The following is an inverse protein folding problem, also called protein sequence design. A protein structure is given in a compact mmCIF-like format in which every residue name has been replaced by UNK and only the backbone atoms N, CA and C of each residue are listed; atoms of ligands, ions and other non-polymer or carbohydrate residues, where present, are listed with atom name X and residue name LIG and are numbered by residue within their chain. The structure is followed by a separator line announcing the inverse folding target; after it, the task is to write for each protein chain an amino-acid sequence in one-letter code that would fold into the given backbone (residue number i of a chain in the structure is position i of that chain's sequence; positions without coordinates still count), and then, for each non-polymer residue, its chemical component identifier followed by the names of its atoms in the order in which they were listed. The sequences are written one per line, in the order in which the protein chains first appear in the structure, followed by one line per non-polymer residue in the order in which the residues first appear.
data_IF_742507517415
#
_entry.id   IF_742507517415
#
_cell.length_a   1.000
_cell.length_b   1.000
_cell.length_c   1.000
_cell.angle_alpha   90.00
_cell.angle_beta   90.00
_cell.angle_gamma   90.00
#
_symmetry.space_group_name_H-M   'P 1'
#
loop_
_entity.id
_entity.type
_entity.pdbx_description
1 polymer ?
#
# COMPACT_ATOMS: atom_id res chain seq x y z
N UNK A 1 -5.94 12.83 -6.73
CA UNK A 1 -5.55 13.06 -5.09
C UNK A 1 -6.10 11.69 -4.51
N UNK A 2 -4.95 11.68 -3.08
CA UNK A 2 -5.65 10.13 -2.31
C UNK A 2 -6.87 10.68 -1.58
N UNK A 3 -7.53 9.63 -1.58
CA UNK A 3 -8.28 9.78 -0.50
C UNK A 3 -8.50 10.47 0.77
N UNK A 4 -9.36 10.61 1.51
CA UNK A 4 -9.08 11.46 3.16
C UNK A 4 -9.18 10.16 4.00
N UNK A 5 -8.58 10.66 5.18
CA UNK A 5 -8.76 9.53 6.42
C UNK A 5 -10.03 9.50 7.21
N UNK A 6 -11.05 8.85 6.50
CA UNK A 6 -12.03 8.41 7.04
C UNK A 6 -12.59 7.94 8.26
N UNK A 7 -11.96 6.77 8.59
CA UNK A 7 -12.13 6.30 9.02
C UNK A 7 -11.67 6.69 11.07
N UNK A 8 -12.78 6.58 11.94
CA UNK A 8 -12.93 6.60 13.01
C UNK A 8 -11.20 5.80 13.54
N UNK A 9 -10.58 5.09 13.15
CA UNK A 9 -9.39 4.78 14.06
C UNK A 9 -8.48 5.74 13.34
N UNK A 10 -8.20 6.14 12.29
CA UNK A 10 -7.48 7.04 12.11
C UNK A 10 -6.98 8.22 13.06
N UNK A 11 -5.77 8.16 13.30
CA UNK A 11 -5.50 9.49 14.19
C UNK A 11 -5.44 10.75 14.10
N UNK A 12 -5.14 11.57 14.78
CA UNK A 12 -5.20 12.97 14.29
C UNK A 12 -4.05 13.41 13.38
N UNK A 13 -2.52 12.26 13.86
CA UNK A 13 -1.54 12.89 12.64
C UNK A 13 -2.09 12.32 11.50
N UNK A 14 -2.50 11.40 11.02
CA UNK A 14 -3.09 10.75 9.54
C UNK A 14 -3.85 12.67 8.83
N UNK A 15 -4.88 12.54 9.86
CA UNK A 15 -5.87 13.84 9.21
C UNK A 15 -5.01 14.98 8.89
N UNK A 16 -3.78 15.44 9.78
CA UNK A 16 -3.45 16.40 9.40
C UNK A 16 -2.13 16.46 8.39
N UNK A 17 -1.74 15.32 7.96
CA UNK A 17 -1.02 14.59 7.18
C UNK A 17 -1.78 14.73 5.87
N UNK A 18 -3.08 14.07 5.91
CA UNK A 18 -3.69 14.56 4.57
C UNK A 18 -3.92 15.94 4.00
N UNK A 19 -4.53 16.83 4.81
CA UNK A 19 -4.76 18.71 4.80
C UNK A 19 -3.18 18.99 4.45
N UNK A 20 -1.88 18.88 5.08
CA UNK A 20 -1.02 19.26 4.27
C UNK A 20 -0.42 18.45 2.69
N UNK A 21 -1.01 17.42 2.39
CA UNK A 21 -1.17 17.06 0.88
C UNK A 21 -1.85 17.66 0.48
N UNK A 22 -3.59 17.78 0.71
CA UNK A 22 -4.61 18.26 -0.23
C UNK A 22 -4.16 19.83 -0.26
N UNK A 23 -3.93 20.47 0.82
CA UNK A 23 -3.59 21.88 0.47
C UNK A 23 -2.03 22.13 0.05
N UNK A 24 -1.79 21.66 -0.85
CA UNK A 24 -0.23 21.35 -2.04
C UNK A 24 0.63 21.68 -0.94
N UNK A 25 1.07 21.48 0.14
CA UNK A 25 2.11 22.15 1.38
C UNK A 25 3.22 20.52 1.49
N UNK A 26 2.93 19.29 1.20
CA UNK A 26 3.51 18.28 1.25
C UNK A 26 5.53 18.69 0.13
N UNK A 27 6.12 18.75 0.78
CA UNK A 27 7.77 18.42 0.35
C UNK A 27 7.76 16.70 -0.29
N UNK A 28 8.51 16.56 -1.59
CA UNK A 28 8.96 15.75 -2.36
C UNK A 28 11.03 15.66 -1.22
N UNK A 29 10.96 13.80 -1.79
CA UNK A 29 12.79 14.04 -1.11
C UNK A 29 13.48 14.83 -1.37
N UNK A 30 14.60 15.34 -0.77
CA UNK A 30 15.76 16.39 -1.02
C UNK A 30 15.19 17.79 -1.66
N UNK A 31 14.05 18.16 -1.21
CA UNK A 31 13.18 19.53 -1.84
C UNK A 31 12.54 19.20 -3.38
N UNK A 32 12.65 18.39 -3.79
CA UNK A 32 11.70 17.93 -4.71
C UNK A 32 10.17 18.26 -5.04
N UNK A 33 9.82 18.02 -5.84
CA UNK A 33 8.11 18.27 -5.95
C UNK A 33 7.77 17.28 -5.59
N UNK A 34 6.94 16.95 -4.56
CA UNK A 34 6.01 16.03 -3.75
C UNK A 34 5.44 15.24 -5.17
N UNK A 35 5.35 13.89 -5.25
CA UNK A 35 5.32 12.96 -5.97
C UNK A 35 3.41 12.99 -6.43
N UNK A 36 2.69 13.14 -5.76
CA UNK A 36 1.33 13.39 -5.44
C UNK A 36 1.00 14.70 -6.35
N UNK A 37 1.57 15.63 -6.52
CA UNK A 37 1.50 16.84 -7.25
C UNK A 37 1.91 16.71 -8.60
N UNK A 38 2.53 15.47 -9.43
CA UNK A 38 3.13 15.26 -10.71
C UNK A 38 2.07 15.37 -11.78
N UNK A 39 1.89 16.24 -13.10
CA UNK A 39 1.03 15.46 -13.91
C UNK A 39 1.27 14.63 -14.18
N UNK A 40 2.24 13.98 -15.02
CA UNK A 40 2.45 12.87 -15.16
C UNK A 40 2.88 11.89 -14.29
N UNK A 41 2.48 11.51 -12.83
CA UNK A 41 3.39 10.39 -12.01
C UNK A 41 3.44 9.42 -12.84
N UNK A 42 2.48 8.61 -13.71
CA UNK A 42 2.35 7.33 -14.41
C UNK A 42 3.78 7.40 -15.15
N UNK A 43 3.87 8.53 -15.84
CA UNK A 43 5.44 8.25 -16.81
C UNK A 43 6.07 8.65 -16.36
N UNK A 44 6.39 9.37 -15.25
CA UNK A 44 7.52 9.70 -14.07
C UNK A 44 8.24 7.92 -13.92
N UNK A 45 7.01 7.17 -13.17
CA UNK A 45 7.44 5.84 -13.14
C UNK A 45 8.05 5.06 -14.11
N UNK A 46 7.32 5.32 -15.24
CA UNK A 46 7.54 4.10 -15.93
C UNK A 46 9.05 4.62 -16.60
N UNK A 47 9.29 5.89 -16.85
CA UNK A 47 10.99 6.20 -16.64
C UNK A 47 12.05 6.39 -15.69
N UNK A 48 11.30 6.28 -14.18
CA UNK A 48 12.30 5.62 -13.43
C UNK A 48 12.52 3.95 -13.74
N UNK A 49 11.73 3.23 -13.63
CA UNK A 49 12.24 1.88 -14.30
C UNK A 49 12.80 1.35 -15.10
N UNK A 50 12.73 2.48 -16.34
CA UNK A 50 13.53 2.31 -17.53
C UNK A 50 14.83 2.44 -17.68
N UNK A 51 15.29 3.84 -16.37
CA UNK A 51 16.76 3.73 -16.14
C UNK A 51 17.44 3.20 -15.54
N UNK A 52 16.47 1.89 -14.93
CA UNK A 52 16.79 0.68 -14.42
C UNK A 52 17.20 -0.65 -15.23
N UNK A 53 16.80 -0.38 -16.40
CA UNK A 53 16.71 -1.55 -17.51
C UNK A 53 15.18 -2.24 -17.54
N UNK A 54 14.44 -1.67 -16.49
CA UNK A 54 12.83 -2.30 -16.06
C UNK A 54 11.82 -2.00 -17.14
N UNK A 55 11.18 -2.34 -18.03
CA UNK A 55 10.10 -2.03 -19.02
C UNK A 55 8.55 -2.35 -18.18
N UNK A 56 7.93 -1.56 -18.28
CA UNK A 56 6.64 -1.56 -18.62
C UNK A 56 6.13 -2.28 -19.24
N UNK A 57 5.42 -3.58 -19.52
CA UNK A 57 5.46 -4.44 -20.74
C UNK A 57 3.78 -5.29 -20.71
N UNK A 58 3.68 -5.05 -19.21
CA UNK A 58 2.02 -5.68 -18.82
C UNK A 58 2.04 -7.18 -18.67
N UNK A 59 3.56 -7.60 -18.61
CA UNK A 59 3.43 -8.86 -18.62
C UNK A 59 4.43 -9.44 -17.02
N UNK A 60 6.05 -9.22 -17.49
CA UNK A 60 6.79 -8.93 -16.03
C UNK A 60 6.27 -7.93 -15.18
N UNK A 61 6.01 -6.55 -15.36
CA UNK A 61 5.36 -5.78 -14.65
C UNK A 61 4.57 -4.67 -15.66
N UNK A 62 3.35 -4.83 -14.68
CA UNK A 62 1.80 -4.05 -15.28
C UNK A 62 1.72 -3.11 -14.14
N UNK A 63 1.21 -1.52 -14.15
CA UNK A 63 1.18 -0.78 -13.74
C UNK A 63 -0.41 -0.38 -13.69
N UNK A 64 -1.18 -0.58 -12.44
CA UNK A 64 -2.70 -0.33 -13.12
C UNK A 64 -3.01 0.93 -11.91
N UNK A 65 -3.41 2.08 -12.80
CA UNK A 65 -3.54 3.37 -12.70
C UNK A 65 -4.95 3.38 -11.93
N UNK A 66 -5.40 3.74 -10.48
CA UNK A 66 -6.68 3.93 -10.09
C UNK A 66 -6.51 3.71 -8.49
N UNK A 67 -7.58 3.66 -7.92
CA UNK A 67 -7.95 3.55 -6.27
C UNK A 67 -7.99 1.98 -6.39
N UNK A 68 -7.52 1.29 -5.18
CA UNK A 68 -7.04 -0.50 -5.14
C UNK A 68 -8.64 -0.73 -5.49
N UNK A 69 -9.34 -0.44 -4.80
CA UNK A 69 -10.94 -0.98 -5.20
C UNK A 69 -11.43 -1.08 -6.30
N UNK A 70 -10.92 -0.22 -7.21
CA UNK A 70 -11.41 -0.03 -8.56
C UNK A 70 -10.38 -0.89 -9.16
N UNK A 71 -9.40 -1.01 -9.24
CA UNK A 71 -8.04 -1.96 -10.16
C UNK A 71 -7.56 -3.28 -9.27
N UNK A 72 -7.40 -3.54 -8.22
CA UNK A 72 -7.17 -4.73 -7.64
C UNK A 72 -8.79 -6.06 -7.93
N UNK A 73 -9.94 -5.33 -8.37
CA UNK A 73 -10.86 -6.85 -8.77
C UNK A 73 -10.99 -6.86 -10.43
N UNK A 74 -9.90 -6.53 -11.27
CA UNK A 74 -9.84 -6.54 -12.43
C UNK A 74 -8.48 -6.83 -12.80
N UNK A 75 -7.42 -6.98 -11.94
CA UNK A 75 -5.99 -7.37 -12.24
C UNK A 75 -6.30 -8.66 -12.20
N UNK A 76 -5.32 -9.40 -12.93
CA UNK A 76 -4.77 -10.79 -13.14
C UNK A 76 -4.11 -11.26 -12.59
N UNK A 77 -4.62 -11.61 -10.52
CA UNK A 77 -4.12 -11.67 -9.88
C UNK A 77 -4.00 -13.34 -9.29
N UNK A 78 -3.80 -14.22 -10.00
CA UNK A 78 -4.07 -15.93 -9.61
C UNK A 78 -3.20 -16.23 -8.29
N UNK A 79 -2.23 -15.68 -8.22
CA UNK A 79 -1.08 -16.90 -6.83
C UNK A 79 -0.52 -15.11 -6.76
N UNK A 80 0.06 -15.20 -5.20
CA UNK A 80 1.06 -14.28 -4.39
C UNK A 80 2.14 -14.43 -3.27
N UNK A 81 3.29 -14.07 -4.15
CA UNK A 81 4.54 -14.63 -3.03
C UNK A 81 4.85 -13.94 -2.08
N UNK A 82 4.69 -12.32 -2.74
CA UNK A 82 5.02 -11.19 -1.80
C UNK A 82 3.60 -10.21 -2.04
N UNK A 83 3.29 -9.30 -1.06
CA UNK A 83 2.44 -8.38 -1.39
C UNK A 83 3.14 -7.17 -0.61
N UNK A 84 3.66 -5.92 -0.55
CA UNK A 84 3.62 -4.68 -0.08
C UNK A 84 2.80 -4.12 -0.44
N UNK A 85 2.40 -3.01 1.22
CA UNK A 85 0.92 -2.64 1.71
C UNK A 85 1.63 -1.60 1.94
N UNK A 86 1.83 -0.38 1.21
CA UNK A 86 2.47 0.76 1.39
C UNK A 86 1.27 2.02 1.18
N UNK A 87 -0.10 2.14 2.15
CA UNK A 87 -1.24 2.84 1.96
C UNK A 87 -1.74 4.00 3.54
N UNK A 88 -0.85 4.02 4.39
CA UNK A 88 -1.03 4.79 5.70
C UNK A 88 -2.05 4.44 6.57
N UNK A 89 -3.71 4.35 5.51
CA UNK A 89 -4.64 4.81 6.25
C UNK A 89 -5.80 3.50 6.63
N UNK A 90 -6.55 3.48 7.38
CA UNK A 90 -7.52 2.44 8.13
C UNK A 90 -7.94 1.51 6.64
N UNK A 91 -8.90 2.20 6.31
CA UNK A 91 -9.37 1.92 5.22
C UNK A 91 -9.01 1.00 4.14
N UNK A 92 -7.69 1.88 3.49
CA UNK A 92 -6.93 1.08 2.30
C UNK A 92 -6.32 0.20 2.50
N UNK A 93 -5.61 0.14 3.65
CA UNK A 93 -4.75 -1.24 4.52
C UNK A 93 -5.82 -2.11 4.72
N UNK A 94 -6.77 -1.98 4.93
CA UNK A 94 -7.68 -3.19 5.65
C UNK A 94 -8.24 -3.89 4.46
N UNK A 95 -8.46 -3.32 3.07
CA UNK A 95 -8.97 -3.31 1.54
C UNK A 95 -8.00 -4.67 1.21
N UNK A 96 -6.49 -3.51 1.04
CA UNK A 96 -5.07 -4.54 0.61
C UNK A 96 -4.96 -5.73 1.35
N UNK A 97 -5.12 -6.06 2.69
CA UNK A 97 -4.97 -7.00 3.23
C UNK A 97 -5.51 -7.84 2.70
N UNK A 98 -6.92 -7.77 2.87
CA UNK A 98 -8.43 -8.47 2.59
C UNK A 98 -8.31 -9.12 1.07
N UNK A 99 -7.50 -7.92 0.26
CA UNK A 99 -7.77 -8.52 -0.99
C UNK A 99 -6.67 -9.17 -2.34
N UNK A 100 -5.16 -9.40 -0.60
CA UNK A 100 -4.24 -10.13 -1.72
C UNK A 100 -4.52 -11.48 -0.37
N UNK A 101 -5.11 -11.59 0.69
CA UNK A 101 -4.58 -12.67 1.76
C UNK A 101 -5.24 -14.34 0.90
N UNK A 102 -6.48 -13.79 -0.12
CA UNK A 102 -6.62 -15.39 0.02
C UNK A 102 -6.04 -15.80 -1.70
N UNK A 103 -5.31 -14.80 -2.39
CA UNK A 103 -4.47 -15.51 -3.58
C UNK A 103 -2.70 -15.60 -2.71
N UNK A 104 -2.34 -15.31 -1.17
CA UNK A 104 -1.12 -15.09 -0.93
C UNK A 104 -0.94 -17.19 -0.85
N UNK A 105 0.08 -17.26 -1.87
CA UNK A 105 0.47 -18.73 -1.15
C UNK A 105 1.26 -19.32 -0.07
N UNK A 106 1.06 -20.79 0.00
CA UNK A 106 1.65 -20.84 1.18
C UNK A 106 3.03 -20.16 1.07
N UNK A 107 3.39 -19.92 2.77
CA UNK A 107 5.15 -19.53 2.97
C UNK A 107 5.31 -18.09 2.23
N UNK A 108 4.07 -17.66 1.36
CA UNK A 108 4.34 -16.04 0.80
C UNK A 108 4.05 -15.23 2.05
N UNK A 109 4.33 -13.84 1.99
CA UNK A 109 4.18 -12.43 3.16
C UNK A 109 3.79 -11.91 2.18
N UNK A 110 3.09 -10.53 3.12
CA UNK A 110 2.66 -9.35 3.10
C UNK A 110 3.61 -8.09 4.01
N UNK A 111 4.31 -7.74 3.39
CA UNK A 111 4.80 -6.77 4.54
C UNK A 111 4.20 -5.37 4.40
N UNK A 112 4.09 -4.73 5.88
CA UNK A 112 3.50 -3.92 6.51
C UNK A 112 4.19 -2.66 6.79
N UNK A 113 4.02 -1.71 5.12
CA UNK A 113 5.41 -0.26 5.53
C UNK A 113 5.15 0.50 6.48
N UNK A 114 3.79 1.03 6.94
CA UNK A 114 3.22 1.77 7.93
C UNK A 114 2.99 1.37 9.19
N UNK A 115 3.30 0.37 9.70
CA UNK A 115 2.96 -0.46 11.09
C UNK A 115 3.19 0.28 12.18
N UNK A 116 4.07 0.77 12.02
CA UNK A 116 4.67 1.78 13.05
C UNK A 116 4.71 3.01 13.35
N UNK A 117 3.64 3.83 11.69
CA UNK A 117 4.03 5.25 11.65
C UNK A 117 2.40 5.82 11.65
N UNK A 118 1.05 4.68 11.85
CA UNK A 118 0.11 5.44 11.54
C UNK A 118 -0.85 4.29 12.50
N UNK A 119 -1.56 5.11 13.23
CA UNK A 119 -2.41 3.79 14.00
C UNK A 119 -3.72 3.18 13.28
N UNK A 120 -3.91 3.98 12.63
CA UNK A 120 -5.07 3.07 10.93
C UNK A 120 -4.38 1.83 10.67
N UNK A 121 -3.09 2.36 10.43
CA UNK A 121 -2.72 1.16 9.49
C UNK A 121 -2.35 -0.12 10.63
N UNK A 122 -1.63 0.35 11.69
CA UNK A 122 -1.67 -0.90 13.15
C UNK A 122 -3.32 -1.20 13.11
N UNK A 123 -4.34 -0.63 13.52
CA UNK A 123 -5.45 -1.55 14.26
C UNK A 123 -6.05 -2.22 12.88
N UNK A 124 -5.98 -1.86 11.19
CA UNK A 124 -6.35 -2.38 10.64
C UNK A 124 -5.63 -3.79 10.84
N UNK A 125 -4.23 -3.67 10.49
CA UNK A 125 -3.61 -5.10 10.51
C UNK A 125 -3.65 -5.85 11.64
N UNK A 126 -4.37 -5.31 12.81
CA UNK A 126 -4.68 -5.78 13.87
C UNK A 126 -5.55 -7.01 14.03
N UNK A 127 -6.34 -6.10 13.20
CA UNK A 127 -8.26 -6.65 13.54
C UNK A 127 -8.13 -7.46 12.27
N UNK A 128 -7.15 -7.71 11.06
CA UNK A 128 -7.27 -8.54 10.48
C UNK A 128 -6.06 -9.70 10.45
N UNK A 129 -5.11 -9.72 11.02
CA UNK A 129 -4.61 -11.20 11.69
C UNK A 129 -5.55 -11.58 13.03
N UNK A 130 -6.21 -10.89 14.04
CA UNK A 130 -7.37 -11.45 14.34
C UNK A 130 -8.10 -12.79 14.07
N UNK A 131 -8.79 -11.99 12.78
CA UNK A 131 -9.50 -12.54 12.10
C UNK A 131 -8.90 -13.72 10.92
N UNK A 132 -7.55 -13.95 10.93
CA UNK A 132 -6.90 -14.65 9.81
C UNK A 132 -5.65 -15.55 10.60
N UNK A 133 -6.26 -16.26 11.50
CA UNK A 133 -5.07 -17.50 11.79
C UNK A 133 -4.38 -18.36 10.43
N UNK A 134 -4.12 -18.25 9.57
CA UNK A 134 -3.78 -19.22 8.61
C UNK A 134 -2.95 -17.42 7.94
N UNK A 135 -2.61 -16.93 9.17
CA UNK A 135 -1.09 -15.84 8.64
C UNK A 135 -0.22 -16.09 10.24
N UNK A 136 0.75 -15.62 10.11
CA UNK A 136 1.51 -15.51 11.42
C UNK A 136 2.27 -14.08 11.61
N UNK A 137 2.13 -13.50 12.47
CA UNK A 137 2.32 -12.00 12.49
C UNK A 137 3.82 -11.83 13.20
N UNK A 138 5.16 -11.23 12.64
CA UNK A 138 6.21 -10.77 12.72
C UNK A 138 6.57 -9.76 12.68
N UNK A 139 7.00 -9.38 14.10
CA UNK A 139 7.34 -8.15 13.82
C UNK A 139 8.89 -7.80 13.23
N UNK A 140 9.31 -6.26 13.44
CA UNK A 140 10.43 -6.20 12.97
C UNK A 140 10.82 -4.56 12.50
N UNK A 141 11.40 -3.82 11.93
CA UNK A 141 11.53 -2.83 11.12
C UNK A 141 10.27 -2.66 10.56
N UNK A 142 9.52 -3.32 9.20
CA UNK A 142 8.15 -3.47 9.05
C UNK A 142 7.55 -4.67 8.95
N UNK A 143 6.61 -4.92 9.79
CA UNK A 143 5.74 -6.10 10.23
C UNK A 143 5.77 -6.93 8.93
N UNK A 144 5.50 -7.98 9.36
CA UNK A 144 5.54 -9.20 7.90
C UNK A 144 4.61 -10.43 8.40
N UNK A 145 3.26 -10.08 7.97
CA UNK A 145 2.58 -11.21 8.21
C UNK A 145 2.48 -12.58 7.27
N UNK A 146 3.17 -13.78 7.57
CA UNK A 146 3.40 -14.73 6.55
C UNK A 146 2.48 -15.84 6.81
N UNK A 147 1.88 -16.11 5.36
CA UNK A 147 0.90 -17.53 5.02
C UNK A 147 1.52 -18.73 5.97
N UNK A 148 0.69 -19.50 6.48
CA UNK A 148 1.36 -20.80 7.35
C UNK A 148 0.91 -21.95 6.53
N UNK A 149 -0.16 -21.98 5.89
CA UNK A 149 -0.56 -22.89 5.17
C UNK A 149 -1.62 -22.65 4.21
#
# INVERSE_FOLDING_TARGET
MIPPPTSDKDDARAKERYETIATGKSKGIGGDEYYGYRQDLYGDVCRSLARHGIVVDGRAVALHKGLFEDTVPTAPLRAISLAHVDCDWYDPVLYCLTAVADKMSPGGMIVIDDYHDYSGCRTATDEFIARRPDFRFEDGENVVLRRVS
#
